data_IF_614326106095
#
_entry.id   IF_614326106095
#
_cell.length_a   1.000
_cell.length_b   1.000
_cell.length_c   1.000
_cell.angle_alpha   90.00
_cell.angle_beta   90.00
_cell.angle_gamma   90.00
#
_symmetry.space_group_name_H-M   'P 1'
#
loop_
_entity.id
_entity.type
_entity.pdbx_description
1 polymer ?
#
# COMPACT_ATOMS: atom_id res chain seq x y z
N UNK A 1 -21.89 -6.90 14.85
CA UNK A 1 -21.25 -6.08 13.77
C UNK A 1 -20.05 -5.45 14.21
N UNK A 2 -19.17 -5.81 14.74
CA UNK A 2 -17.36 -5.35 15.30
C UNK A 2 -16.42 -5.47 14.21
N UNK A 3 -16.65 -6.25 13.13
CA UNK A 3 -15.42 -6.56 11.89
C UNK A 3 -15.19 -5.30 11.43
N UNK A 4 -16.12 -4.44 10.87
CA UNK A 4 -15.49 -3.03 10.40
C UNK A 4 -14.98 -2.14 11.26
N UNK A 5 -15.45 -1.99 12.59
CA UNK A 5 -14.21 -1.24 13.58
C UNK A 5 -12.84 -1.61 13.79
N UNK A 6 -13.15 -3.28 13.89
CA UNK A 6 -11.69 -3.79 14.10
C UNK A 6 -10.32 -3.38 12.64
N UNK A 7 -10.98 -3.00 11.85
CA UNK A 7 -10.56 -3.40 10.69
C UNK A 7 -10.17 -2.22 10.15
N UNK A 8 -11.40 -0.94 10.67
CA UNK A 8 -10.61 0.82 10.35
C UNK A 8 -9.93 0.99 11.10
N UNK A 9 -9.26 0.11 12.47
CA UNK A 9 -8.42 0.54 13.67
C UNK A 9 -6.84 0.00 12.60
N UNK A 10 -6.76 -1.05 11.86
CA UNK A 10 -5.51 -1.74 11.52
C UNK A 10 -5.22 -0.83 10.22
N UNK A 11 -5.77 0.13 9.25
CA UNK A 11 -5.25 0.86 8.55
C UNK A 11 -4.51 2.12 9.19
N UNK A 12 -5.18 2.77 10.15
CA UNK A 12 -5.25 3.88 11.01
C UNK A 12 -3.40 3.62 11.66
N UNK A 13 -3.35 2.77 12.56
CA UNK A 13 -2.21 2.58 12.83
C UNK A 13 -0.96 1.83 12.31
N UNK A 14 -1.51 1.60 10.59
CA UNK A 14 -0.43 1.44 9.87
C UNK A 14 -0.02 2.59 9.54
N UNK A 15 -0.90 3.38 9.06
CA UNK A 15 -0.58 4.97 8.60
C UNK A 15 0.46 5.67 9.72
N UNK A 16 0.26 5.37 11.43
CA UNK A 16 0.66 6.07 12.50
C UNK A 16 2.56 5.56 12.52
N UNK A 17 2.60 4.02 12.21
CA UNK A 17 3.98 3.55 12.54
C UNK A 17 4.68 4.19 10.90
N UNK A 18 3.81 4.65 9.84
CA UNK A 18 4.50 4.86 8.70
C UNK A 18 4.95 6.27 8.74
N UNK A 19 4.33 6.64 9.30
CA UNK A 19 4.48 8.43 9.53
C UNK A 19 5.56 8.69 10.63
N UNK A 20 5.79 7.40 11.56
CA UNK A 20 6.59 7.60 12.76
C UNK A 20 8.07 7.17 12.14
N UNK A 21 8.15 5.87 10.90
CA UNK A 21 9.04 5.68 9.96
C UNK A 21 9.59 6.95 9.35
N UNK A 22 8.91 7.59 8.32
CA UNK A 22 9.25 8.67 7.79
C UNK A 22 9.65 10.01 8.60
N UNK A 23 9.14 10.16 9.52
CA UNK A 23 9.68 11.35 10.82
C UNK A 23 10.91 11.24 10.57
N UNK A 24 11.77 10.05 11.21
CA UNK A 24 13.32 9.77 11.52
C UNK A 24 13.65 9.87 10.01
N UNK A 25 13.54 9.67 8.90
CA UNK A 25 14.34 9.96 7.66
C UNK A 25 15.41 8.99 8.16
N UNK A 26 14.69 6.96 8.27
CA UNK A 26 16.01 6.49 8.14
C UNK A 26 16.71 6.27 7.23
N UNK A 27 17.64 5.50 7.10
CA UNK A 27 18.86 5.15 6.25
C UNK A 27 18.32 4.22 4.90
N UNK A 28 18.15 4.01 4.01
CA UNK A 28 17.41 3.36 3.28
C UNK A 28 17.27 1.72 3.01
N UNK A 29 18.21 0.86 4.05
CA UNK A 29 17.98 -0.39 4.37
C UNK A 29 17.37 -0.55 5.55
N UNK A 30 17.64 0.26 6.29
CA UNK A 30 16.57 0.16 7.81
C UNK A 30 14.93 0.39 7.44
N UNK A 31 15.15 1.49 6.16
CA UNK A 31 13.42 1.71 6.03
C UNK A 31 13.00 0.59 5.18
N UNK A 32 13.77 0.11 4.24
CA UNK A 32 13.14 -1.41 3.53
C UNK A 32 13.20 -2.54 4.75
N UNK A 33 13.88 -2.84 5.64
CA UNK A 33 13.40 -3.65 6.86
C UNK A 33 12.19 -3.44 7.74
N UNK A 34 12.03 -1.90 7.86
CA UNK A 34 10.63 -1.41 8.71
C UNK A 34 9.44 -1.34 7.73
N UNK A 35 9.48 -1.13 6.62
CA UNK A 35 8.58 -1.54 5.26
C UNK A 35 8.09 -3.37 5.28
N UNK A 36 8.87 -3.83 5.40
CA UNK A 36 8.91 -5.31 5.28
C UNK A 36 8.00 -5.60 6.30
N UNK A 37 8.93 -5.37 7.72
CA UNK A 37 7.74 -6.11 9.43
C UNK A 37 6.46 -5.16 9.34
N UNK A 38 6.29 -3.76 8.09
CA UNK A 38 4.46 -3.10 8.72
C UNK A 38 3.99 -4.68 7.11
N UNK A 39 4.69 -4.92 6.58
CA UNK A 39 4.20 -5.49 4.96
C UNK A 39 3.09 -6.51 5.85
N UNK A 40 4.01 -7.69 6.78
CA UNK A 40 4.25 -8.95 7.53
C UNK A 40 2.82 -8.33 8.42
N UNK A 41 3.09 -7.52 8.99
CA UNK A 41 2.01 -7.02 10.19
C UNK A 41 0.73 -7.20 9.85
N UNK A 42 0.61 -6.74 8.62
CA UNK A 42 -0.72 -5.67 8.28
C UNK A 42 -1.85 -6.71 6.97
N UNK A 43 -0.67 -7.84 6.72
CA UNK A 43 -1.54 -7.87 5.31
C UNK A 43 -0.82 -9.83 5.11
N UNK A 44 -0.05 -10.46 6.23
CA UNK A 44 0.36 -11.33 6.25
C UNK A 44 1.75 -11.62 5.03
N UNK A 45 1.80 -11.22 4.41
CA UNK A 45 3.07 -11.54 3.36
C UNK A 45 3.89 -10.23 3.70
N UNK A 46 5.15 -10.61 3.31
CA UNK A 46 6.27 -9.60 3.13
C UNK A 46 6.32 -8.56 1.77
N UNK A 47 7.28 -7.60 1.75
CA UNK A 47 6.99 -6.83 0.31
C UNK A 47 7.45 -7.83 -1.22
N UNK A 48 8.23 -8.70 -0.57
CA UNK A 48 8.66 -9.64 -1.68
C UNK A 48 7.95 -10.63 -1.90
N UNK A 49 6.81 -10.87 -1.85
CA UNK A 49 5.71 -11.40 -1.67
C UNK A 49 5.17 -10.96 -2.80
N UNK A 50 4.35 -9.80 -2.55
CA UNK A 50 3.61 -8.28 -3.28
C UNK A 50 4.02 -7.70 -4.70
N UNK A 51 5.96 -7.48 -4.82
CA UNK A 51 6.56 -7.37 -5.52
C UNK A 51 6.35 -8.41 -6.75
N UNK A 52 6.58 -9.71 -6.44
CA UNK A 52 6.37 -11.20 -7.20
C UNK A 52 5.36 -11.87 -7.81
N UNK A 53 4.08 -11.04 -6.49
CA UNK A 53 2.55 -11.96 -7.02
C UNK A 53 2.08 -10.92 -8.19
N UNK A 54 1.52 -11.48 -9.20
CA UNK A 54 1.00 -10.63 -10.27
C UNK A 54 -0.04 -9.79 -9.51
N UNK A 55 -0.47 -8.48 -10.61
CA UNK A 55 -1.60 -7.50 -9.30
C UNK A 55 -2.73 -8.03 -9.60
N UNK A 56 -3.07 -9.20 -10.81
CA UNK A 56 -4.40 -9.49 -10.90
C UNK A 56 -4.96 -10.56 -9.65
N UNK A 57 -3.78 -11.17 -9.22
CA UNK A 57 -4.07 -12.40 -8.10
C UNK A 57 -3.58 -11.18 -6.54
N UNK A 58 -3.00 -10.33 -6.94
CA UNK A 58 -3.33 -9.31 -5.08
C UNK A 58 -4.97 -8.73 -5.45
N UNK A 59 -5.26 -8.20 -6.34
CA UNK A 59 -7.03 -7.45 -6.71
C UNK A 59 -7.85 -8.59 -6.16
N UNK A 60 -7.54 -9.77 -7.27
CA UNK A 60 -8.78 -10.98 -6.58
C UNK A 60 -8.83 -11.58 -5.24
N UNK A 61 -7.44 -11.37 -4.54
CA UNK A 61 -7.32 -11.62 -3.30
C UNK A 61 -7.91 -10.70 -1.99
N UNK A 62 -7.80 -9.55 -2.74
CA UNK A 62 -8.30 -8.68 -1.00
C UNK A 62 -9.36 -8.13 -2.24
N UNK A 63 -9.67 -8.17 -3.05
CA UNK A 63 -11.32 -7.24 -3.79
C UNK A 63 -11.99 -7.05 -2.34
N UNK A 64 -12.35 -7.20 -1.41
CA UNK A 64 -13.64 -7.81 -0.52
C UNK A 64 -12.92 -6.99 0.70
N UNK A 65 -11.29 -6.08 0.88
CA UNK A 65 -10.86 -5.39 1.68
C UNK A 65 -9.85 -4.27 1.38
N UNK A 66 -10.89 -2.92 0.93
CA UNK A 66 -10.20 -2.11 0.66
C UNK A 66 -8.77 -1.58 1.30
N UNK A 67 -8.88 -1.76 2.64
CA UNK A 67 -7.70 -1.12 3.49
C UNK A 67 -7.07 -1.96 3.56
N UNK A 68 -6.83 -2.96 3.38
CA UNK A 68 -5.36 -4.27 3.23
C UNK A 68 -5.02 -3.75 1.66
N UNK A 69 -5.82 -3.54 0.50
CA UNK A 69 -5.42 -2.57 -0.66
C UNK A 69 -4.26 -1.40 -0.60
N UNK A 70 -5.22 -0.94 0.50
CA UNK A 70 -4.37 0.98 0.10
C UNK A 70 -3.16 0.42 1.36
N UNK A 71 -3.06 -0.31 1.81
CA UNK A 71 -1.84 -0.58 2.98
C UNK A 71 -0.41 -1.33 1.49
N UNK A 72 -1.46 -1.95 0.63
CA UNK A 72 -0.73 -2.63 0.20
C UNK A 72 -0.30 -1.59 -1.00
N UNK A 73 -0.72 -0.85 -1.50
CA UNK A 73 -0.49 0.37 -2.50
C UNK A 73 0.44 1.18 -1.83
N UNK A 74 0.43 1.48 -0.71
CA UNK A 74 1.07 2.32 0.23
C UNK A 74 2.73 1.63 0.43
N UNK A 75 3.00 0.30 0.89
CA UNK A 75 4.24 0.07 1.28
C UNK A 75 4.90 -0.15 -0.41
N UNK A 76 4.38 -0.90 -1.71
CA UNK A 76 4.62 -0.93 -3.03
C UNK A 76 4.96 0.93 -3.81
N UNK A 77 4.70 1.81 -3.22
CA UNK A 77 5.13 3.20 -3.44
C UNK A 77 6.20 3.60 -3.73
N UNK A 78 7.12 2.54 -2.31
CA UNK A 78 8.02 3.26 -1.76
C UNK A 78 9.28 2.72 -2.85
N UNK A 79 8.88 1.52 -3.85
CA UNK A 79 9.65 0.85 -5.18
C UNK A 79 9.91 1.85 -6.07
N UNK A 80 10.69 1.96 -6.71
CA UNK A 80 11.08 2.73 -7.80
C UNK A 80 11.66 2.15 -9.39
N UNK A 81 11.35 0.88 -9.42
CA UNK A 81 11.32 -0.11 -10.13
C UNK A 81 10.10 0.55 -11.04
N UNK A 82 9.99 0.73 -12.26
CA UNK A 82 9.26 0.49 -13.43
C UNK A 82 7.52 -0.57 -12.93
N UNK A 83 7.88 -1.85 -12.95
CA UNK A 83 6.69 -3.27 -12.80
C UNK A 83 6.16 -2.93 -11.45
N UNK A 84 6.88 -2.31 -10.68
CA UNK A 84 6.42 -2.02 -9.06
C UNK A 84 5.59 -0.80 -9.16
N UNK A 85 6.11 0.05 -9.78
CA UNK A 85 5.22 1.82 -9.85
C UNK A 85 3.83 1.32 -10.82
N UNK A 86 3.87 0.59 -11.78
CA UNK A 86 2.63 -0.07 -12.81
C UNK A 86 2.28 -0.89 -11.67
N UNK A 87 2.49 -1.54 -10.98
CA UNK A 87 1.15 -2.44 -10.11
C UNK A 87 0.82 -1.75 -9.05
N UNK A 88 1.63 -0.55 -8.53
CA UNK A 88 0.77 0.32 -7.50
C UNK A 88 -0.12 1.29 -7.90
N UNK A 89 0.17 1.63 -9.59
CA UNK A 89 -1.00 2.35 -10.26
C UNK A 89 -1.71 2.30 -10.18
N UNK A 90 -1.72 0.40 -10.81
CA UNK A 90 -3.12 -0.39 -10.89
C UNK A 90 -3.98 -0.44 -9.41
N UNK A 91 -3.51 -1.09 -9.02
CA UNK A 91 -3.96 -1.27 -7.28
C UNK A 91 -4.65 0.26 -7.28
N UNK A 92 -3.95 1.77 -7.14
CA UNK A 92 -4.83 2.97 -6.77
C UNK A 92 -5.69 2.95 -7.64
N UNK A 93 -5.70 2.64 -8.97
CA UNK A 93 -6.52 2.73 -10.00
C UNK A 93 -8.04 1.81 -9.87
N UNK A 94 -7.95 0.59 -9.13
CA UNK A 94 -8.80 -0.80 -9.08
C UNK A 94 -9.89 0.39 -7.42
N UNK A 95 -8.88 0.59 -6.31
CA UNK A 95 -8.97 1.23 -5.57
C UNK A 95 -10.53 2.35 -5.91
N UNK A 96 -9.89 3.28 -6.49
CA UNK A 96 -10.60 4.55 -6.49
C UNK A 96 -11.62 4.51 -7.47
N UNK A 97 -11.81 3.20 -8.28
CA UNK A 97 -13.06 2.75 -9.42
C UNK A 97 -14.09 2.03 -7.97
N UNK A 98 -13.82 1.47 -6.96
CA UNK A 98 -13.87 0.03 -6.06
C UNK A 98 -14.99 1.16 -4.84
N UNK A 99 -14.33 2.09 -4.01
CA UNK A 99 -14.19 2.69 -3.38
C UNK A 99 -15.21 3.78 -2.63
N UNK A 100 -15.99 3.70 -1.81
CA UNK A 100 -16.96 5.04 -2.04
C UNK A 100 -16.38 6.45 -1.51
N UNK A 101 -15.28 5.92 -0.94
CA UNK A 101 -14.42 6.92 -0.03
C UNK A 101 -13.27 7.70 -1.20
N UNK A 102 -13.31 8.88 -1.42
CA UNK A 102 -12.13 9.65 -1.77
C UNK A 102 -10.94 9.90 -0.77
N UNK A 103 -9.68 9.09 -1.22
CA UNK A 103 -8.51 9.55 -0.62
C UNK A 103 -7.67 10.47 -1.34
N UNK A 104 -7.48 12.14 -0.81
CA UNK A 104 -6.43 12.84 -0.47
C UNK A 104 -5.04 12.13 -1.43
N UNK A 105 -4.92 11.41 -0.36
CA UNK A 105 -3.66 10.67 -0.31
C UNK A 105 -2.94 9.77 -1.89
N UNK A 106 -3.89 8.66 -1.83
CA UNK A 106 -4.56 7.74 -2.81
C UNK A 106 -4.16 8.48 -4.41
N UNK A 107 -4.37 9.90 -4.24
CA UNK A 107 -4.64 10.52 -6.01
C UNK A 107 -3.84 11.26 -5.98
N UNK A 108 -3.15 11.61 -5.01
CA UNK A 108 -1.75 12.14 -4.86
C UNK A 108 -0.65 11.50 -5.59
N UNK A 109 -0.61 10.33 -4.93
CA UNK A 109 0.31 9.19 -5.15
C UNK A 109 0.04 9.01 -6.53
N UNK A 110 -1.14 8.73 -7.07
CA UNK A 110 -1.40 8.09 -8.20
C UNK A 110 -0.79 9.02 -9.28
N UNK A 111 -1.05 10.36 -8.87
CA UNK A 111 -0.07 11.91 -9.73
C UNK A 111 1.28 11.55 -9.72
N UNK A 112 1.95 11.31 -8.57
CA UNK A 112 3.38 11.43 -8.67
C UNK A 112 3.81 10.11 -9.24
N UNK A 113 3.16 8.50 -9.82
CA UNK A 113 3.28 7.18 -10.26
C UNK A 113 3.47 7.69 -11.85
N UNK A 114 1.97 8.68 -12.20
CA UNK A 114 1.76 8.87 -13.73
C UNK A 114 2.81 9.45 -14.20
N UNK A 115 3.96 10.60 -13.26
CA UNK A 115 5.13 11.23 -13.76
C UNK A 115 6.56 10.38 -13.52
N UNK A 116 6.67 9.57 -13.03
CA UNK A 116 7.46 8.57 -12.95
C UNK A 116 7.10 7.58 -14.19
N UNK A 117 6.68 6.92 -14.43
CA UNK A 117 5.96 6.44 -15.74
C UNK A 117 6.07 6.77 -16.97
N UNK A 118 6.53 7.75 -16.78
CA UNK A 118 6.59 8.55 -18.53
C UNK A 118 7.92 8.21 -18.62
#
# INVERSE_FOLDING_TARGET
>A
MIEKDYLKRQIELFFEELTALLSKKPAKEEQLKYLDYLAEKYTPHTLTYFINTPTETILLAYKNSEDTLEIISELLFFFDDKATLQKTADIIKYLNRSSKEYSFRRNTHLQELIHKLQ
#
